data_IF_618453800208
#
_entry.id   IF_618453800208
#
_cell.length_a   1.000
_cell.length_b   1.000
_cell.length_c   1.000
_cell.angle_alpha   90.00
_cell.angle_beta   90.00
_cell.angle_gamma   90.00
#
_symmetry.space_group_name_H-M   'P 1'
#
loop_
_entity.id
_entity.type
_entity.pdbx_description
1 polymer ?
#
# COMPACT_ATOMS: atom_id res chain seq x y z
N UNK A 1 -3.43 17.29 -9.40
CA UNK A 1 -3.11 16.99 -8.30
C UNK A 1 -2.22 14.98 -8.09
N UNK A 2 -1.25 15.07 -7.53
CA UNK A 2 -1.06 14.29 -7.15
C UNK A 2 -1.18 13.27 -5.76
N UNK A 3 -1.21 11.90 -5.88
CA UNK A 3 -1.70 11.30 -5.08
C UNK A 3 -0.83 9.74 -5.17
N UNK A 4 -0.18 9.68 -3.75
CA UNK A 4 0.75 8.21 -3.35
C UNK A 4 0.07 7.07 -2.58
N UNK A 5 0.32 5.66 -2.64
CA UNK A 5 -0.46 5.35 -1.69
C UNK A 5 0.92 4.59 -0.68
N UNK A 6 0.51 4.49 0.31
CA UNK A 6 1.80 4.16 1.74
C UNK A 6 0.79 2.81 2.72
N UNK A 7 1.96 1.98 3.27
CA UNK A 7 1.61 1.15 4.48
C UNK A 7 2.47 1.29 5.62
N UNK A 8 1.51 1.99 6.33
CA UNK A 8 1.61 2.54 7.65
C UNK A 8 1.64 0.50 8.71
N UNK A 9 2.69 0.76 9.01
CA UNK A 9 3.28 -0.65 10.40
C UNK A 9 2.24 -0.05 11.28
N UNK A 10 1.58 -0.90 12.05
CA UNK A 10 0.52 -0.39 13.40
C UNK A 10 0.99 -0.47 14.81
N UNK A 11 2.69 -1.43 14.16
CA UNK A 11 3.12 -1.23 15.70
C UNK A 11 4.48 -0.40 15.80
N UNK A 12 4.88 -0.65 14.75
CA UNK A 12 6.02 0.48 14.80
C UNK A 12 5.65 2.01 14.66
N UNK A 13 4.80 2.05 13.87
CA UNK A 13 4.68 3.25 12.96
C UNK A 13 5.04 3.79 11.48
N UNK A 14 5.77 2.73 11.43
CA UNK A 14 6.98 2.85 10.16
C UNK A 14 6.16 3.40 8.79
N UNK A 15 6.04 4.58 8.39
CA UNK A 15 5.36 4.61 6.54
C UNK A 15 6.29 4.15 5.64
N UNK A 16 5.74 3.02 4.43
CA UNK A 16 6.54 2.21 3.67
C UNK A 16 5.63 2.98 2.41
N UNK A 17 6.58 3.26 1.52
CA UNK A 17 5.72 3.12 -0.13
C UNK A 17 5.59 2.21 -0.01
N UNK A 18 4.08 1.50 -0.74
CA UNK A 18 3.77 0.32 -1.20
C UNK A 18 4.63 0.34 -2.90
N UNK A 19 4.42 1.60 -3.45
CA UNK A 19 4.82 1.88 -4.86
C UNK A 19 5.18 3.07 -5.34
N UNK A 20 5.87 3.02 -5.93
CA UNK A 20 6.75 4.08 -6.85
C UNK A 20 6.21 5.31 -7.69
N UNK A 21 4.70 4.36 -8.23
CA UNK A 21 3.74 4.95 -8.72
C UNK A 21 3.13 6.20 -8.44
N UNK A 22 2.75 7.15 -9.03
CA UNK A 22 1.97 8.71 -8.60
C UNK A 22 0.87 9.03 -9.76
N UNK A 23 -0.07 8.90 -8.68
CA UNK A 23 -1.80 8.94 -9.34
C UNK A 23 -2.34 10.75 -9.26
N UNK A 24 -2.40 10.98 -10.28
CA UNK A 24 -3.16 12.10 -10.98
C UNK A 24 -4.16 12.53 -10.33
N UNK A 25 -5.04 11.37 -10.15
CA UNK A 25 -6.75 11.31 -9.83
C UNK A 25 -6.54 10.60 -8.20
N UNK A 26 -7.84 11.04 -7.31
CA UNK A 26 -7.42 10.69 -6.03
C UNK A 26 -8.64 9.19 -6.79
N UNK A 27 -9.79 9.31 -7.56
CA UNK A 27 -10.48 8.12 -7.89
C UNK A 27 -9.22 7.20 -8.14
N UNK A 28 -8.10 7.42 -9.06
CA UNK A 28 -7.38 6.13 -9.76
C UNK A 28 -6.14 5.80 -8.44
N UNK A 29 -6.00 6.61 -7.64
CA UNK A 29 -5.22 5.92 -6.51
C UNK A 29 -6.19 5.33 -5.21
N UNK A 30 -7.34 5.45 -5.42
CA UNK A 30 -7.94 4.24 -4.85
C UNK A 30 -8.83 3.22 -5.30
N UNK A 31 -8.99 3.11 -6.55
CA UNK A 31 -8.80 2.48 -7.55
C UNK A 31 -7.89 1.07 -7.21
N UNK A 32 -6.37 1.79 -7.39
CA UNK A 32 -4.98 1.56 -7.50
C UNK A 32 -4.70 0.54 -5.68
N UNK A 33 -5.97 1.59 -4.92
CA UNK A 33 -5.32 1.15 -3.01
C UNK A 33 -6.24 -0.18 -3.19
N UNK A 34 -7.66 0.14 -3.57
CA UNK A 34 -8.63 -1.30 -3.40
C UNK A 34 -7.98 -2.43 -3.86
N UNK A 35 -7.08 -2.67 -5.08
CA UNK A 35 -6.42 -3.55 -5.84
C UNK A 35 -5.21 -4.41 -5.18
N UNK A 36 -4.48 -3.31 -4.58
CA UNK A 36 -3.29 -3.29 -3.83
C UNK A 36 -3.50 -4.05 -2.23
N UNK A 37 -4.81 -3.63 -1.42
CA UNK A 37 -5.19 -4.36 -0.31
C UNK A 37 -5.72 -5.60 -0.58
N UNK A 38 -6.44 -5.71 -1.70
CA UNK A 38 -7.10 -6.88 -2.40
C UNK A 38 -5.87 -7.85 -2.52
N UNK A 39 -5.03 -7.49 -3.44
CA UNK A 39 -3.61 -8.56 -3.58
C UNK A 39 -2.89 -8.75 -2.24
N UNK A 40 -2.70 -7.72 -1.60
CA UNK A 40 -1.88 -7.82 0.35
C UNK A 40 -3.21 -9.55 0.78
N UNK A 41 -4.28 -8.52 1.08
CA UNK A 41 -5.44 -9.71 1.75
C UNK A 41 -5.71 -11.50 1.22
N UNK A 42 -5.15 -11.27 -0.10
CA UNK A 42 -5.77 -12.53 -0.33
C UNK A 42 -4.54 -13.20 -0.92
N UNK A 43 -3.37 -12.81 -0.38
CA UNK A 43 -1.94 -13.30 -0.96
C UNK A 43 -1.87 -13.97 -1.85
N UNK A 44 -2.17 -13.18 -3.37
CA UNK A 44 -3.02 -13.10 -4.71
C UNK A 44 -1.10 -13.06 -5.16
N UNK A 45 -0.49 -12.16 -4.43
CA UNK A 45 1.11 -12.25 -4.61
C UNK A 45 1.35 -12.02 -3.34
N UNK A 46 2.38 -13.04 -2.64
CA UNK A 46 3.56 -12.01 -2.06
C UNK A 46 4.14 -10.78 -2.53
N UNK A 47 3.87 -10.10 -2.63
CA UNK A 47 3.97 -8.62 -3.10
C UNK A 47 5.48 -8.55 -3.06
N UNK A 48 6.45 -8.79 -3.76
CA UNK A 48 7.72 -8.85 -4.03
C UNK A 48 8.26 -7.32 -3.61
N UNK A 49 7.43 -6.84 -2.95
CA UNK A 49 7.56 -5.78 -1.71
C UNK A 49 9.45 -6.42 -1.20
N UNK A 50 10.39 -6.07 -1.76
CA UNK A 50 11.75 -5.66 -1.64
C UNK A 50 12.36 -7.46 -0.45
N UNK A 51 11.71 -9.03 -1.35
CA UNK A 51 12.11 -9.77 -0.55
C UNK A 51 12.03 -10.10 0.70
N UNK A 52 11.42 -9.31 1.56
CA UNK A 52 11.00 -9.59 2.70
C UNK A 52 9.47 -10.26 3.50
N UNK A 53 9.90 -11.74 3.49
CA UNK A 53 8.68 -12.10 4.15
C UNK A 53 7.77 -11.02 5.11
N UNK A 54 6.48 -10.33 3.88
CA UNK A 54 5.53 -9.64 4.43
C UNK A 54 5.21 -9.88 6.14
N UNK A 55 5.03 -9.17 7.03
CA UNK A 55 4.58 -9.50 8.50
C UNK A 55 3.25 -10.00 8.40
N UNK A 56 2.13 -10.47 8.71
CA UNK A 56 0.42 -10.31 8.95
C UNK A 56 -0.02 -9.31 8.05
N UNK A 57 -0.85 -9.49 7.22
CA UNK A 57 -1.67 -8.28 6.50
C UNK A 57 -2.53 -7.87 7.76
N UNK A 58 -3.08 -8.30 8.73
CA UNK A 58 -3.80 -7.43 9.44
C UNK A 58 -2.85 -5.88 10.46
N UNK A 59 -1.59 -6.28 10.29
CA UNK A 59 -0.37 -5.29 11.07
C UNK A 59 -0.59 -4.45 10.11
N UNK A 60 -0.79 -3.82 9.31
CA UNK A 60 -0.21 -2.73 8.61
C UNK A 60 -1.91 -1.61 8.05
N UNK A 61 -1.25 -0.82 8.14
CA UNK A 61 -3.10 0.11 7.86
C UNK A 61 -2.12 1.34 6.18
N UNK A 62 -3.31 1.27 5.38
CA UNK A 62 -3.11 1.37 4.18
C UNK A 62 -3.59 3.14 4.39
N UNK A 63 -2.65 3.69 3.65
CA UNK A 63 -3.35 5.17 3.74
C UNK A 63 -2.95 5.84 2.59
N UNK A 64 -3.68 6.76 1.48
CA UNK A 64 -3.27 7.58 0.54
C UNK A 64 -2.91 8.85 0.66
N UNK A 65 -1.82 9.23 0.18
CA UNK A 65 -1.32 10.85 0.64
C UNK A 65 -1.30 11.45 -0.22
N UNK A 66 -1.63 12.83 -0.24
CA UNK A 66 -1.85 13.75 -1.35
C UNK A 66 0.10 14.22 -1.08
N UNK A 67 0.41 14.59 -2.39
CA UNK A 67 1.64 15.15 -2.75
C UNK A 67 1.86 16.39 -3.67
#
# INVERSE_FOLDING_TARGET
>A
MAYKIFTKNKFDGSLEEIDGEIYHSQEEAEEAFDEVINNFMTGAEVLELSGRSCDDPSNYEYVIKKI
#
